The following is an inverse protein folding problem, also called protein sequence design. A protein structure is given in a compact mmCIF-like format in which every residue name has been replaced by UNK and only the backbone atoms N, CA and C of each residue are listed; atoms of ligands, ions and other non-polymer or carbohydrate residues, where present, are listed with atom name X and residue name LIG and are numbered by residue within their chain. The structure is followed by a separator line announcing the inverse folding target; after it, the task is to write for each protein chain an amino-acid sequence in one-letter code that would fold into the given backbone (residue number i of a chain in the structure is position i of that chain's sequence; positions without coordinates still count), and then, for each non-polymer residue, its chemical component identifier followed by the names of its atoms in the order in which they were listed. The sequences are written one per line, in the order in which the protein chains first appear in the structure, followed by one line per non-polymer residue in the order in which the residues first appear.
data_IF_890266680540
#
_entry.id   IF_890266680540
#
_cell.length_a   1.000
_cell.length_b   1.000
_cell.length_c   1.000
_cell.angle_alpha   90.00
_cell.angle_beta   90.00
_cell.angle_gamma   90.00
#
_symmetry.space_group_name_H-M   'P 1'
#
loop_
_entity.id
_entity.type
_entity.pdbx_description
1 polymer ?
#
# COMPACT_ATOMS: atom_id res chain seq x y z
N UNK A 1 17.17 -7.90 -14.68
CA UNK A 1 15.65 -8.35 -13.93
C UNK A 1 14.71 -7.78 -13.63
N UNK A 2 14.18 -7.18 -15.08
CA UNK A 2 12.92 -6.29 -15.32
C UNK A 2 11.36 -7.01 -14.30
N UNK A 3 11.61 -5.84 -13.65
CA UNK A 3 10.64 -5.67 -12.07
C UNK A 3 9.61 -6.15 -12.62
N UNK A 4 8.96 -6.69 -11.15
CA UNK A 4 7.90 -7.16 -10.98
C UNK A 4 6.65 -6.11 -11.11
N UNK A 5 6.75 -5.23 -11.70
CA UNK A 5 5.90 -3.60 -12.46
C UNK A 5 5.82 -3.84 -13.27
N UNK A 6 6.50 -4.52 -14.27
CA UNK A 6 6.16 -4.55 -15.66
C UNK A 6 4.83 -4.36 -16.71
N UNK A 7 3.93 -5.77 -15.81
CA UNK A 7 2.83 -5.95 -16.27
C UNK A 7 1.97 -5.39 -15.41
N UNK A 8 2.07 -4.55 -14.30
CA UNK A 8 1.14 -3.54 -13.91
C UNK A 8 0.26 -2.71 -14.97
N UNK A 9 -0.61 -2.21 -14.94
CA UNK A 9 -1.06 -1.25 -15.48
C UNK A 9 -1.10 0.24 -15.34
N UNK A 10 -0.44 0.60 -17.03
CA UNK A 10 -0.28 2.16 -16.44
C UNK A 10 -1.22 3.18 -17.17
N UNK A 11 -0.75 4.15 -16.54
CA UNK A 11 -1.70 5.27 -17.33
C UNK A 11 -1.01 6.13 -18.61
N UNK A 12 -2.21 6.58 -19.40
CA UNK A 12 -2.07 7.40 -20.63
C UNK A 12 -0.42 7.93 -21.15
N UNK A 13 0.12 7.99 -19.70
CA UNK A 13 1.79 8.87 -19.47
C UNK A 13 2.68 7.93 -19.37
N UNK A 14 2.13 6.11 -19.10
CA UNK A 14 3.23 5.21 -18.97
C UNK A 14 3.73 5.13 -17.30
N UNK A 15 3.02 6.14 -16.54
CA UNK A 15 3.38 5.54 -14.75
C UNK A 15 2.00 4.40 -14.40
N UNK A 16 2.20 4.06 -13.48
CA UNK A 16 1.60 2.88 -12.87
C UNK A 16 -0.03 3.63 -12.32
N UNK A 17 -0.68 2.85 -12.41
CA UNK A 17 -1.97 3.16 -11.96
C UNK A 17 -2.19 2.89 -10.81
N UNK A 18 -1.93 3.32 -9.96
CA UNK A 18 -2.05 3.77 -8.68
C UNK A 18 -3.19 4.48 -7.69
N UNK A 19 -3.77 4.05 -6.81
CA UNK A 19 -5.29 4.49 -6.74
C UNK A 19 -5.19 4.53 -5.04
N UNK A 20 -4.89 5.58 -4.20
CA UNK A 20 -5.04 6.09 -2.97
C UNK A 20 -5.78 4.98 -2.08
N UNK A 21 -4.79 4.17 -1.20
CA UNK A 21 -5.78 3.94 -0.42
C UNK A 21 -6.50 4.60 1.06
N UNK A 22 -8.19 5.06 1.07
CA UNK A 22 -8.35 5.75 1.72
C UNK A 22 -9.14 4.94 3.48
N UNK A 23 -8.63 4.38 3.37
CA UNK A 23 -8.83 3.14 4.74
C UNK A 23 -8.84 1.33 4.66
N UNK A 24 -8.54 1.40 5.89
CA UNK A 24 -8.14 -0.20 6.10
C UNK A 24 -9.07 -0.59 7.52
N UNK A 25 -9.83 -2.22 6.96
CA UNK A 25 -10.77 -2.64 8.57
C UNK A 25 -10.19 -3.76 8.28
N UNK A 26 -9.25 -4.44 9.61
CA UNK A 26 -9.42 -6.16 10.07
C UNK A 26 -10.49 -6.52 10.90
N UNK A 27 -10.95 -7.74 10.34
CA UNK A 27 -11.74 -8.52 11.20
C UNK A 27 -10.59 -9.69 11.79
N UNK A 28 -11.18 -10.55 13.18
CA UNK A 28 -10.55 -11.56 12.94
C UNK A 28 -11.35 -12.97 13.07
N UNK A 29 -11.31 -14.00 12.00
CA UNK A 29 -12.43 -15.17 12.18
C UNK A 29 -11.53 -15.99 12.97
N UNK A 30 -12.41 -16.53 14.18
CA UNK A 30 -11.52 -17.34 14.66
C UNK A 30 -10.19 -17.28 15.30
N UNK A 31 -9.51 -18.15 15.26
CA UNK A 31 -7.93 -18.49 15.65
C UNK A 31 -7.46 -18.48 13.98
N UNK A 32 -7.86 -18.19 12.91
CA UNK A 32 -7.54 -19.50 11.78
C UNK A 32 -7.49 -18.30 11.03
N UNK A 33 -8.57 -17.31 10.47
CA UNK A 33 -8.32 -16.28 9.41
C UNK A 33 -8.44 -14.71 9.96
N UNK A 34 -7.39 -13.82 9.35
CA UNK A 34 -7.93 -12.60 9.26
C UNK A 34 -8.40 -11.76 7.67
N UNK A 35 -9.80 -11.27 7.78
CA UNK A 35 -10.08 -10.58 7.16
C UNK A 35 -9.40 -9.08 7.02
N UNK A 36 -9.28 -8.69 6.01
CA UNK A 36 -8.34 -7.05 5.37
C UNK A 36 -9.50 -6.69 4.66
N UNK A 37 -9.86 -5.63 4.97
CA UNK A 37 -10.88 -4.81 3.71
C UNK A 37 -9.89 -3.33 3.89
N UNK A 38 -9.88 -2.82 2.26
CA UNK A 38 -8.92 -1.72 2.15
C UNK A 38 -9.83 -1.28 1.24
N UNK A 39 -10.30 -0.01 1.52
CA UNK A 39 -10.56 1.23 0.27
C UNK A 39 -9.59 1.68 -0.36
N UNK A 40 -10.30 1.87 -1.55
CA UNK A 40 -9.40 2.35 -2.91
C UNK A 40 -10.09 3.45 -3.55
N UNK A 41 -9.98 4.35 -4.05
CA UNK A 41 -10.62 5.32 -5.10
C UNK A 41 -10.05 6.47 -5.05
N UNK A 42 -10.54 7.37 -5.12
CA UNK A 42 -10.43 9.13 -5.42
C UNK A 42 -10.20 10.16 -3.34
N UNK A 43 -9.63 10.40 -3.56
CA UNK A 43 -9.06 11.07 -1.87
C UNK A 43 -10.34 11.85 -1.67
N UNK A 44 -11.39 12.31 -2.53
CA UNK A 44 -12.80 12.50 -2.09
C UNK A 44 -13.69 11.98 -2.85
N UNK A 45 -14.08 10.86 -2.02
CA UNK A 45 -15.63 10.20 -2.72
C UNK A 45 -16.87 10.97 -2.79
N UNK A 46 -17.72 10.75 -3.64
CA UNK A 46 -18.47 11.95 -4.09
C UNK A 46 -19.60 11.34 -2.42
N UNK A 47 -20.27 12.04 -1.71
CA UNK A 47 -21.37 11.50 -0.86
C UNK A 47 -22.55 11.03 -1.31
N UNK A 48 -22.32 9.42 -0.92
CA UNK A 48 -23.65 8.49 -1.43
C UNK A 48 -22.98 7.80 -2.54
N UNK A 49 -21.50 7.51 -2.97
CA UNK A 49 -21.00 7.14 -3.83
C UNK A 49 -20.48 5.93 -3.76
N UNK A 50 -20.85 4.33 -4.06
CA UNK A 50 -19.94 3.43 -3.35
C UNK A 50 -18.51 3.52 -3.66
N UNK A 51 -17.59 3.61 -2.43
CA UNK A 51 -16.23 3.44 -2.28
C UNK A 51 -16.04 2.08 -2.56
N UNK A 52 -14.94 1.65 -3.48
CA UNK A 52 -14.51 0.26 -3.86
C UNK A 52 -13.90 -0.43 -2.57
N UNK A 53 -14.16 -1.31 -2.65
CA UNK A 53 -13.13 -2.01 -1.75
C UNK A 53 -12.30 -3.30 -1.84
N UNK A 54 -11.34 -3.68 -1.70
CA UNK A 54 -10.39 -4.74 -1.77
C UNK A 54 -10.57 -5.42 -0.25
N UNK A 55 -10.95 -6.72 -0.63
CA UNK A 55 -11.36 -7.97 0.67
C UNK A 55 -10.70 -9.18 0.45
N UNK A 56 -9.72 -9.14 1.38
CA UNK A 56 -8.75 -10.92 1.28
C UNK A 56 -8.92 -11.37 2.59
N UNK A 57 -8.94 -12.81 2.34
CA UNK A 57 -9.28 -13.50 3.60
C UNK A 57 -7.84 -14.04 3.40
N UNK A 58 -7.26 -13.35 4.67
CA UNK A 58 -5.48 -13.97 4.94
C UNK A 58 -5.64 -15.15 6.07
N UNK A 59 -4.13 -16.42 5.60
CA UNK A 59 -4.06 -16.93 6.52
C UNK A 59 -2.56 -16.10 7.26
N UNK A 60 -2.88 -17.21 8.46
CA UNK A 60 -1.87 -16.65 9.55
C UNK A 60 -0.62 -15.81 9.69
N UNK A 61 -0.16 -17.46 8.60
CA UNK A 61 1.25 -17.06 7.80
C UNK A 61 1.64 -15.92 6.86
N UNK A 62 0.51 -15.28 6.15
CA UNK A 62 -0.29 -14.77 5.30
C UNK A 62 0.44 -13.06 5.95
N UNK A 63 -0.67 -13.22 6.88
CA UNK A 63 -0.55 -12.10 7.70
C UNK A 63 0.83 -11.22 8.52
N UNK A 64 1.63 -12.52 8.73
CA UNK A 64 3.00 -12.13 9.39
C UNK A 64 4.28 -12.03 8.82
N UNK A 65 3.72 -12.81 7.16
CA UNK A 65 4.80 -11.91 5.84
C UNK A 65 4.13 -10.78 5.57
N UNK A 66 2.78 -10.35 5.40
CA UNK A 66 2.25 -9.27 5.08
C UNK A 66 2.48 -7.57 5.89
N UNK A 67 3.06 -8.13 7.15
CA UNK A 67 3.10 -6.88 8.42
C UNK A 67 4.52 -7.26 8.26
N UNK A 68 5.45 -7.60 7.96
CA UNK A 68 7.06 -8.07 7.72
C UNK A 68 6.97 -7.22 6.60
N UNK A 69 7.04 -7.43 5.61
CA UNK A 69 6.82 -6.72 4.34
C UNK A 69 6.44 -4.88 4.28
N UNK A 70 5.32 -4.61 5.57
CA UNK A 70 4.36 -3.22 5.64
C UNK A 70 5.45 -2.46 6.18
N UNK A 71 6.43 -2.96 7.55
CA UNK A 71 7.31 -2.59 7.91
C UNK A 71 8.59 -2.17 7.25
N UNK A 72 9.17 -3.32 6.57
CA UNK A 72 10.27 -3.17 5.79
C UNK A 72 10.04 -1.66 5.05
N UNK A 73 8.85 -1.88 4.27
CA UNK A 73 8.45 -0.39 3.49
C UNK A 73 8.54 1.01 4.33
N UNK A 74 8.32 0.57 5.20
CA UNK A 74 8.24 2.10 6.39
C UNK A 74 9.40 2.44 6.91
N UNK A 75 10.51 1.38 7.12
CA UNK A 75 12.27 1.61 7.44
C UNK A 75 12.31 2.45 6.18
N UNK A 76 12.33 1.66 4.96
CA UNK A 76 12.65 2.53 4.25
C UNK A 76 12.41 4.00 3.79
N UNK A 77 11.09 3.91 4.01
CA UNK A 77 10.57 4.83 3.50
C UNK A 77 11.39 6.40 5.14
N UNK A 78 11.58 6.01 5.99
CA UNK A 78 12.30 6.37 7.61
C UNK A 78 13.51 7.04 6.55
N UNK A 79 14.41 6.23 6.42
CA UNK A 79 15.66 6.18 6.09
C UNK A 79 15.85 6.79 4.74
N UNK A 80 15.00 6.91 4.09
CA UNK A 80 14.70 7.95 2.67
C UNK A 80 14.69 9.30 2.74
N UNK A 81 13.38 9.90 3.99
CA UNK A 81 13.61 11.04 4.73
C UNK A 81 14.99 11.51 5.11
N UNK A 82 15.61 11.00 5.97
CA UNK A 82 17.25 11.36 6.28
C UNK A 82 17.73 11.23 5.09
N UNK A 83 18.16 11.16 4.24
CA UNK A 83 19.27 11.21 2.77
C UNK A 83 18.85 12.49 2.37
N UNK A 84 17.69 13.62 2.18
CA UNK A 84 17.28 14.56 1.66
C UNK A 84 17.86 15.90 2.22
N UNK A 85 18.74 15.48 3.53
CA UNK A 85 19.76 16.73 3.87
C UNK A 85 20.63 16.84 3.98
N UNK A 86 21.37 16.23 3.45
CA UNK A 86 22.92 15.70 3.14
C UNK A 86 23.28 16.57 2.01
N UNK A 87 22.89 17.62 1.54
CA UNK A 87 24.10 18.58 0.48
C UNK A 87 24.52 19.42 1.12
N UNK A 88 25.92 19.22 1.64
CA UNK A 88 26.73 20.27 2.14
C UNK A 88 27.04 21.35 1.01
N UNK A 89 26.83 22.94 0.67
CA UNK A 89 26.95 23.91 0.13
C UNK A 89 28.35 24.30 -0.28
N UNK A 90 28.77 23.81 -1.31
CA UNK A 90 30.50 24.21 -1.51
C UNK A 90 30.07 25.62 -2.20
N UNK A 91 30.65 26.12 -0.79
CA UNK A 91 31.17 27.92 -1.67
C UNK A 91 32.41 27.94 -2.30
#
# INVERSE_FOLDING_TARGET
MAGRFDDWEKDDKGHLKVWPMLAFTTALFGTEKVGLRIEIGTEQPKPGEPVPALQLVLDPAQVRQLAEALAEAEARLADARFTTHATPGRG
#
